data_IF_935418969416
#
_entry.id   IF_935418969416
#
_cell.length_a   1.000
_cell.length_b   1.000
_cell.length_c   1.000
_cell.angle_alpha   90.00
_cell.angle_beta   90.00
_cell.angle_gamma   90.00
#
_symmetry.space_group_name_H-M   'P 1'
#
loop_
_entity.id
_entity.type
_entity.pdbx_description
1 polymer ?
#
# COMPACT_ATOMS: atom_id res chain seq x y z
N UNK A 1 21.42 -13.53 -20.24
CA UNK A 1 20.00 -14.00 -18.97
C UNK A 1 19.42 -12.96 -18.72
N UNK A 2 18.04 -13.28 -19.09
CA UNK A 2 17.26 -12.01 -18.75
C UNK A 2 17.05 -11.61 -17.57
N UNK A 3 17.34 -10.09 -16.90
CA UNK A 3 17.07 -9.96 -15.62
C UNK A 3 15.81 -9.94 -15.64
N UNK A 4 14.93 -10.69 -14.84
CA UNK A 4 13.38 -10.57 -14.37
C UNK A 4 13.36 -9.36 -13.91
N UNK A 5 12.81 -8.36 -14.46
CA UNK A 5 12.58 -6.92 -13.64
C UNK A 5 11.55 -7.37 -12.01
N UNK A 6 11.92 -7.01 -11.25
CA UNK A 6 10.78 -6.99 -10.13
C UNK A 6 9.30 -6.16 -10.43
N UNK A 7 8.26 -7.01 -10.32
CA UNK A 7 7.20 -6.02 -10.03
C UNK A 7 6.81 -4.85 -10.59
N UNK A 8 7.25 -4.77 -11.79
CA UNK A 8 6.59 -2.70 -12.54
C UNK A 8 4.89 -2.54 -12.17
N UNK A 9 5.06 -1.60 -10.81
CA UNK A 9 3.68 -1.10 -11.20
C UNK A 9 3.57 0.17 -12.28
N UNK A 10 2.17 0.08 -13.19
CA UNK A 10 2.16 0.58 -14.37
C UNK A 10 2.53 2.17 -13.62
N UNK A 11 3.05 2.96 -14.38
CA UNK A 11 3.80 4.38 -14.57
C UNK A 11 2.17 4.92 -14.10
N UNK A 12 1.40 5.23 -13.67
CA UNK A 12 -0.12 5.79 -13.85
C UNK A 12 -0.91 5.23 -12.89
N UNK A 13 0.09 4.68 -11.97
CA UNK A 13 0.19 4.91 -10.28
C UNK A 13 0.24 5.58 -9.51
N UNK A 14 1.47 6.19 -10.16
CA UNK A 14 2.68 7.01 -8.89
C UNK A 14 1.47 8.50 -9.32
N UNK A 15 1.35 8.78 -10.56
CA UNK A 15 0.38 10.12 -11.15
C UNK A 15 -0.75 10.20 -10.42
N UNK A 16 -1.68 8.92 -10.27
CA UNK A 16 -2.90 8.49 -9.23
C UNK A 16 -2.69 9.41 -8.20
N UNK A 17 -1.11 8.36 -7.53
CA UNK A 17 -1.24 8.73 -5.92
C UNK A 17 -0.78 10.30 -5.53
N UNK A 18 -0.05 10.90 -6.56
CA UNK A 18 0.47 12.29 -6.36
C UNK A 18 -0.83 13.01 -6.40
N UNK A 19 -1.76 13.54 -7.38
CA UNK A 19 -3.32 13.42 -7.42
C UNK A 19 -4.31 13.37 -6.15
N UNK A 20 -3.77 12.12 -5.13
CA UNK A 20 -4.57 12.47 -3.71
C UNK A 20 -4.01 13.60 -3.01
N UNK A 21 -2.58 14.30 -2.98
CA UNK A 21 -1.99 14.82 -1.82
C UNK A 21 -2.43 16.09 -2.28
N UNK A 22 -3.20 17.16 -1.63
CA UNK A 22 -3.75 18.46 -1.91
C UNK A 22 -2.99 19.11 -0.68
N UNK A 23 -2.27 18.63 0.42
CA UNK A 23 -1.43 19.05 1.74
C UNK A 23 0.01 19.52 1.13
N UNK A 24 0.41 20.34 1.82
CA UNK A 24 1.83 20.72 1.58
C UNK A 24 2.57 20.86 3.47
N UNK A 25 3.81 20.25 3.17
CA UNK A 25 4.71 19.73 2.50
C UNK A 25 4.14 17.92 2.16
N UNK A 26 4.54 17.77 0.53
CA UNK A 26 4.12 17.03 0.25
C UNK A 26 4.95 15.36 0.52
N UNK A 27 4.68 15.19 2.13
CA UNK A 27 5.24 14.20 2.76
C UNK A 27 4.62 12.66 2.50
N UNK A 28 4.87 11.26 2.31
CA UNK A 28 4.49 10.06 2.67
C UNK A 28 5.20 8.97 3.23
N UNK A 29 4.15 8.60 4.05
CA UNK A 29 4.65 7.49 4.42
C UNK A 29 4.03 5.90 3.64
N UNK A 30 5.37 5.13 3.77
CA UNK A 30 4.84 3.77 2.92
C UNK A 30 5.25 2.94 3.99
N UNK A 31 4.44 1.79 4.56
CA UNK A 31 3.82 0.99 5.22
C UNK A 31 4.28 -0.37 5.12
N UNK A 32 5.29 -1.00 5.73
CA UNK A 32 5.82 -2.28 4.78
C UNK A 32 6.27 -2.17 3.66
N UNK A 33 7.29 -1.44 3.28
CA UNK A 33 7.31 -0.95 2.03
C UNK A 33 8.35 -2.12 1.75
N UNK A 34 9.04 -3.20 2.14
CA UNK A 34 9.79 -4.10 1.92
C UNK A 34 10.44 -3.66 1.13
N UNK A 35 11.14 -4.19 -0.69
CA UNK A 35 12.09 -3.59 -1.24
C UNK A 35 12.19 -2.13 -1.94
N UNK A 36 10.51 -1.64 -1.46
CA UNK A 36 10.94 0.18 -1.70
C UNK A 36 10.39 0.32 -3.14
N UNK A 37 9.47 -0.66 -3.42
CA UNK A 37 8.65 -0.48 -4.95
C UNK A 37 7.99 1.11 -5.12
N UNK A 38 7.03 1.07 -4.00
CA UNK A 38 6.62 2.47 -3.98
C UNK A 38 7.30 3.61 -3.48
N UNK A 39 7.74 3.17 -2.48
CA UNK A 39 8.80 4.47 -1.65
C UNK A 39 9.73 5.13 -2.51
N UNK A 40 10.51 4.16 -3.36
CA UNK A 40 11.47 4.27 -4.36
C UNK A 40 10.88 5.67 -5.82
N UNK A 41 9.54 5.06 -6.17
CA UNK A 41 9.07 5.31 -7.41
C UNK A 41 8.20 7.01 -7.00
N UNK A 42 7.80 6.68 -5.81
CA UNK A 42 7.03 8.31 -5.41
C UNK A 42 7.82 9.69 -5.31
N UNK A 43 9.24 9.20 -5.00
CA UNK A 43 10.11 10.48 -4.82
C UNK A 43 10.09 11.23 -6.19
N UNK A 44 10.12 11.14 -7.09
CA UNK A 44 9.85 11.70 -8.25
C UNK A 44 8.61 12.87 -7.89
N UNK A 45 7.74 12.50 -7.60
CA UNK A 45 6.39 13.57 -7.34
C UNK A 45 6.81 14.27 -5.58
N UNK A 46 6.78 14.00 -4.97
CA UNK A 46 7.09 14.45 -3.30
C UNK A 46 8.51 14.69 -2.91
N UNK A 47 8.20 15.67 -1.74
CA UNK A 47 9.41 16.26 -0.92
C UNK A 47 9.70 15.15 0.02
N UNK A 48 9.41 14.18 0.86
CA UNK A 48 10.14 13.48 1.47
C UNK A 48 8.72 12.00 1.00
N UNK A 49 9.64 10.82 1.56
CA UNK A 49 8.68 9.45 2.01
C UNK A 49 9.71 8.79 2.73
N UNK A 50 8.86 8.49 4.08
CA UNK A 50 9.16 7.15 4.90
C UNK A 50 9.52 6.11 4.47
N UNK A 51 9.79 5.19 4.03
CA UNK A 51 9.61 3.84 4.06
C UNK A 51 9.72 3.00 5.09
N UNK A 52 9.01 2.62 5.86
CA UNK A 52 8.82 1.49 7.36
C UNK A 52 8.80 0.11 6.47
N UNK A 53 9.99 -0.78 6.95
CA UNK A 53 9.34 -2.18 7.06
C UNK A 53 10.32 -3.04 8.09
N UNK A 54 9.49 -4.22 9.05
CA UNK A 54 10.02 -4.54 9.65
C UNK A 54 11.66 -5.55 9.59
N UNK A 55 11.57 -5.83 8.06
CA UNK A 55 12.88 -6.81 7.80
C UNK A 55 13.91 -5.77 7.18
N UNK A 56 14.70 -6.20 8.11
CA UNK A 56 16.04 -5.22 8.01
C UNK A 56 16.85 -5.74 6.48
N UNK A 57 16.77 -7.08 5.64
CA UNK A 57 17.48 -7.09 4.62
C UNK A 57 16.42 -6.43 3.19
N UNK A 58 15.42 -6.66 3.53
CA UNK A 58 14.32 -5.57 3.06
C UNK A 58 14.62 -4.06 2.74
N UNK A 59 15.10 -3.45 3.89
CA UNK A 59 15.62 -2.05 3.74
C UNK A 59 16.62 -1.65 3.12
N UNK A 60 17.48 -3.02 3.15
CA UNK A 60 19.23 -2.70 3.14
C UNK A 60 18.80 -2.84 1.21
N UNK A 61 18.35 -4.24 0.57
CA UNK A 61 17.64 -4.34 -0.86
C UNK A 61 17.39 -3.43 -1.16
N UNK A 62 16.36 -2.48 -0.50
CA UNK A 62 15.26 -0.83 -0.77
C UNK A 62 16.66 -0.10 -1.27
N UNK A 63 17.75 -0.04 -0.27
CA UNK A 63 18.69 1.54 -0.35
C UNK A 63 19.30 1.20 -1.83
N UNK A 64 19.54 0.26 -1.72
CA UNK A 64 20.73 -0.55 -3.12
C UNK A 64 20.33 0.12 -4.48
N UNK A 65 18.71 -0.64 -4.44
CA UNK A 65 17.63 -0.32 -6.01
C UNK A 65 18.07 0.72 -6.26
N UNK A 66 17.72 1.24 -7.32
CA UNK A 66 17.32 2.63 -8.39
C UNK A 66 16.58 3.41 -7.36
N UNK A 67 16.85 4.65 -6.92
CA UNK A 67 16.00 5.29 -6.37
C UNK A 67 16.09 5.37 -4.78
N UNK A 68 16.92 4.26 -4.73
CA UNK A 68 16.92 4.14 -3.11
C UNK A 68 17.95 5.02 -1.82
N UNK A 69 18.44 5.15 -2.34
CA UNK A 69 19.56 6.46 -1.84
C UNK A 69 19.18 8.05 -2.22
N UNK A 70 18.12 8.45 -2.42
CA UNK A 70 17.86 9.40 -2.67
C UNK A 70 17.70 10.51 -1.73
N UNK A 71 17.98 11.70 -1.44
CA UNK A 71 17.90 12.22 -0.17
C UNK A 71 17.17 12.68 0.46
N UNK A 72 15.77 12.59 -0.12
CA UNK A 72 13.98 12.85 0.15
C UNK A 72 13.85 11.57 0.95
N UNK A 73 14.44 10.42 0.62
CA UNK A 73 13.81 9.13 1.08
C UNK A 73 14.82 8.45 2.64
N UNK A 74 13.81 8.53 3.68
CA UNK A 74 14.40 7.91 4.92
C UNK A 74 13.93 6.44 5.40
N UNK A 75 14.67 5.87 5.81
CA UNK A 75 14.18 4.22 5.33
C UNK A 75 14.60 3.92 7.36
N UNK A 76 13.44 3.34 7.52
CA UNK A 76 13.08 2.52 9.39
C UNK A 76 12.66 1.03 9.03
N UNK A 77 13.93 0.68 9.43
CA UNK A 77 13.76 -0.70 10.30
C UNK A 77 12.72 -1.07 11.50
N UNK A 78 11.83 -2.07 11.29
CA UNK A 78 10.89 -2.13 12.83
C UNK A 78 9.46 -2.21 12.18
N UNK A 79 9.06 -2.62 13.33
CA UNK A 79 7.20 -3.01 13.32
C UNK A 79 6.63 -1.63 12.90
N UNK A 80 5.57 -1.31 12.23
CA UNK A 80 5.19 0.12 12.05
C UNK A 80 4.50 0.61 13.57
N UNK A 81 4.26 -0.39 14.66
CA UNK A 81 3.53 0.20 15.59
C UNK A 81 4.61 0.27 16.32
N UNK A 82 5.75 0.56 16.45
CA UNK A 82 7.19 0.33 17.59
C UNK A 82 7.42 1.96 16.88
N UNK A 83 8.31 1.72 15.56
CA UNK A 83 8.86 2.85 14.81
C UNK A 83 8.61 4.34 15.19
N UNK A 84 9.35 5.00 15.19
CA UNK A 84 9.15 6.94 15.98
C UNK A 84 8.91 7.11 13.69
N UNK A 85 7.75 7.47 13.81
CA UNK A 85 7.31 8.62 12.82
C UNK A 85 7.63 9.91 12.79
N UNK A 86 7.80 10.62 11.52
CA UNK A 86 7.65 12.17 11.04
C UNK A 86 6.40 12.57 10.51
N UNK A 87 5.12 12.73 11.35
CA UNK A 87 4.50 12.94 11.08
C UNK A 87 4.15 15.09 10.66
N UNK A 88 3.43 15.29 10.26
CA UNK A 88 2.19 14.98 9.27
C UNK A 88 2.64 14.32 8.15
N UNK A 89 1.52 13.25 7.17
CA UNK A 89 1.91 12.69 6.32
C UNK A 89 0.54 13.20 5.50
N UNK A 90 0.96 13.85 4.15
CA UNK A 90 -0.41 14.33 3.00
C UNK A 90 -0.66 12.82 2.76
N UNK A 91 0.30 11.38 2.49
CA UNK A 91 -0.14 10.29 2.04
C UNK A 91 0.19 8.96 2.89
N UNK A 92 -0.40 8.13 2.87
CA UNK A 92 0.18 7.16 3.67
C UNK A 92 0.04 5.82 2.74
N UNK A 93 1.03 5.11 2.43
CA UNK A 93 0.70 3.96 1.14
C UNK A 93 0.98 2.74 2.26
N UNK A 94 -0.02 1.63 1.39
CA UNK A 94 0.48 0.26 2.29
C UNK A 94 -0.23 -0.41 0.85
N UNK A 95 1.28 -0.85 0.39
CA UNK A 95 1.46 -2.23 -0.49
C UNK A 95 1.44 -3.81 0.01
N UNK A 96 0.02 -4.51 -0.04
CA UNK A 96 -0.04 -5.68 0.56
C UNK A 96 0.43 -5.72 1.87
N UNK A 97 0.66 -4.77 2.74
CA UNK A 97 1.18 -5.26 4.02
C UNK A 97 0.60 -4.85 5.04
N UNK A 98 -0.42 -4.26 4.95
CA UNK A 98 -1.61 -3.90 6.13
C UNK A 98 -2.34 -5.25 7.08
N UNK A 99 -2.37 -6.32 5.95
CA UNK A 99 -2.85 -7.89 6.76
C UNK A 99 -2.08 -8.60 7.56
N UNK A 100 -0.51 -7.68 7.84
CA UNK A 100 0.30 -8.23 8.61
C UNK A 100 0.57 -7.46 10.07
N UNK A 101 0.00 -6.39 10.32
CA UNK A 101 0.04 -5.59 11.84
C UNK A 101 -1.17 -5.32 12.00
N UNK A 102 -0.97 -5.37 13.41
CA UNK A 102 -2.21 -4.95 14.50
C UNK A 102 -2.90 -3.88 14.78
N UNK A 103 -4.09 -4.30 14.14
CA UNK A 103 -4.60 -3.19 13.18
C UNK A 103 -5.27 -2.47 15.01
N UNK A 104 -5.74 -2.30 15.31
CA UNK A 104 -5.68 -1.80 16.55
C UNK A 104 -4.44 -1.01 17.10
N UNK A 105 -3.43 -0.86 16.93
CA UNK A 105 -2.69 0.06 17.22
C UNK A 105 -2.09 0.89 16.27
N UNK A 106 -1.88 -0.17 14.65
CA UNK A 106 -2.01 0.57 13.77
C UNK A 106 -3.02 1.42 12.82
N UNK A 107 -4.13 1.30 12.91
CA UNK A 107 -5.09 2.21 12.40
C UNK A 107 -5.18 3.61 13.13
N UNK A 108 -5.68 3.65 14.43
CA UNK A 108 -5.61 4.78 15.12
C UNK A 108 -3.99 5.48 14.99
N UNK A 109 -2.96 5.30 14.79
CA UNK A 109 -1.41 5.73 14.47
C UNK A 109 -1.78 5.95 13.42
N UNK A 110 -1.77 5.66 11.98
CA UNK A 110 -1.96 6.06 10.43
C UNK A 110 -3.07 7.51 10.64
N UNK A 111 -4.66 7.12 11.21
CA UNK A 111 -5.45 8.05 11.14
C UNK A 111 -4.57 9.42 11.64
N UNK A 112 -4.25 9.57 13.22
CA UNK A 112 -3.44 10.55 13.72
C UNK A 112 -2.59 10.83 13.11
N UNK A 113 -1.19 9.95 12.17
CA UNK A 113 -0.46 10.93 11.45
C UNK A 113 -1.00 11.56 10.46
N UNK A 114 -1.33 11.52 9.52
CA UNK A 114 -2.47 12.17 8.46
C UNK A 114 -2.52 13.72 8.80
N UNK A 115 -2.47 13.97 7.49
CA UNK A 115 -2.77 15.79 7.45
C UNK A 115 -4.34 15.94 7.50
N UNK A 116 -4.47 17.05 7.59
CA UNK A 116 -6.23 17.03 7.78
C UNK A 116 -6.85 16.95 6.33
N UNK A 117 -6.31 16.89 4.95
CA UNK A 117 -6.84 16.55 3.91
C UNK A 117 -6.05 15.23 3.48
N UNK A 118 -5.20 14.26 4.24
CA UNK A 118 -4.56 13.35 4.00
C UNK A 118 -4.99 11.96 4.01
N UNK A 119 -4.70 11.06 2.69
CA UNK A 119 -5.37 9.67 2.53
C UNK A 119 -4.45 8.52 2.82
N UNK A 120 -5.15 7.49 3.20
CA UNK A 120 -4.63 5.94 3.33
C UNK A 120 -4.88 5.54 1.66
N UNK A 121 -4.05 5.08 0.97
CA UNK A 121 -3.99 4.36 0.17
C UNK A 121 -3.58 2.69 -0.01
N UNK A 122 -4.82 2.04 -0.29
CA UNK A 122 -3.78 0.58 -0.39
C UNK A 122 -3.68 0.13 -1.66
N UNK A 123 -2.52 -0.14 -2.22
CA UNK A 123 -2.21 -0.41 -3.30
C UNK A 123 -2.18 -2.14 -3.76
N UNK A 124 -2.69 -2.55 -4.56
CA UNK A 124 -2.44 -4.10 -4.68
C UNK A 124 -2.97 -4.48 -6.11
N UNK A 125 -2.12 -5.73 -6.08
CA UNK A 125 -2.39 -5.94 -7.97
C UNK A 125 -3.75 -7.16 -7.72
N UNK A 126 -4.74 -6.81 -8.69
CA UNK A 126 -5.52 -7.91 -9.19
C UNK A 126 -4.91 -8.32 -10.34
N UNK A 127 -5.37 -9.85 -10.05
CA UNK A 127 -4.55 -10.87 -10.81
C UNK A 127 -5.86 -10.69 -12.16
N UNK A 128 -5.22 -10.71 -13.41
CA UNK A 128 -5.91 -10.96 -14.29
C UNK A 128 -7.37 -12.29 -14.21
N UNK A 129 -8.21 -12.03 -14.51
CA UNK A 129 -9.29 -13.42 -14.17
C UNK A 129 -8.43 -14.33 -15.93
N UNK A 130 -7.99 -15.86 -14.49
CA UNK A 130 -7.87 -16.90 -15.60
C UNK A 130 -9.01 -17.70 -15.98
N UNK A 131 -8.90 -18.25 -16.84
CA UNK A 131 -10.48 -19.05 -17.64
C UNK A 131 -10.76 -20.24 -16.85
N UNK A 132 -10.11 -20.71 -15.73
CA UNK A 132 -10.11 -21.58 -14.72
C UNK A 132 -10.65 -21.01 -13.42
N UNK A 133 -11.22 -19.61 -12.92
CA UNK A 133 -11.46 -19.01 -11.53
C UNK A 133 -13.16 -19.74 -11.68
N UNK A 134 -13.55 -19.12 -12.61
CA UNK A 134 -14.80 -20.20 -12.38
C UNK A 134 -14.66 -21.42 -11.20
N UNK A 135 -13.97 -22.61 -12.16
CA UNK A 135 -13.96 -23.71 -11.54
C UNK A 135 -12.96 -23.65 -10.13
N UNK A 136 -12.18 -23.17 -9.85
CA UNK A 136 -11.10 -23.29 -8.74
C UNK A 136 -11.65 -22.49 -7.43
N UNK A 137 -12.35 -21.24 -7.47
CA UNK A 137 -13.48 -20.98 -6.40
C UNK A 137 -14.52 -21.92 -6.18
N UNK A 138 -15.47 -22.53 -7.07
CA UNK A 138 -16.76 -23.43 -6.85
C UNK A 138 -16.20 -24.43 -6.88
N UNK A 139 -15.32 -25.01 -7.40
CA UNK A 139 -15.49 -26.82 -7.07
C UNK A 139 -14.31 -26.75 -6.56
N UNK A 140 -13.18 -26.49 -7.12
CA UNK A 140 -11.47 -26.95 -6.48
C UNK A 140 -11.02 -26.60 -5.11
N UNK A 141 -11.06 -25.43 -5.00
CA UNK A 141 -11.07 -24.94 -3.16
C UNK A 141 -11.88 -25.34 -2.28
N UNK A 142 -13.09 -25.53 -2.33
CA UNK A 142 -13.99 -25.87 -1.53
C UNK A 142 -14.08 -27.61 -1.27
N UNK A 143 -13.77 -28.51 -2.45
CA UNK A 143 -13.14 -29.96 -2.55
C UNK A 143 -12.23 -30.48 -2.07
N UNK A 144 -11.13 -29.70 -2.32
CA UNK A 144 -9.75 -29.61 -2.19
C UNK A 144 -8.85 -29.38 -0.90
N UNK A 145 -9.45 -27.95 -0.67
CA UNK A 145 -8.67 -27.30 0.42
C UNK A 145 -8.79 -27.90 2.27
N UNK A 146 -7.56 -28.39 2.41
CA UNK A 146 -7.76 -28.59 3.87
C UNK A 146 -7.90 -27.03 4.62
N UNK A 147 -8.14 -25.46 4.44
CA UNK A 147 -8.65 -24.74 4.55
C UNK A 147 -10.22 -24.72 4.41
N UNK A 148 -11.07 -25.59 5.00
CA UNK A 148 -12.98 -24.92 4.77
C UNK A 148 -13.19 -23.91 5.08
N UNK A 149 -12.98 -23.36 5.91
CA UNK A 149 -12.71 -22.14 6.19
C UNK A 149 -13.25 -20.80 6.34
N UNK A 150 -12.01 -20.64 4.83
CA UNK A 150 -11.18 -19.32 4.26
C UNK A 150 -12.46 -18.56 4.34
N UNK A 151 -12.69 -17.45 4.99
CA UNK A 151 -13.32 -16.48 4.42
C UNK A 151 -12.50 -15.22 3.57
N UNK A 152 -13.03 -14.85 2.54
CA UNK A 152 -12.01 -13.90 1.80
C UNK A 152 -11.86 -12.52 2.43
N UNK A 153 -10.99 -11.93 3.13
CA UNK A 153 -10.45 -11.13 3.73
C UNK A 153 -10.76 -9.99 3.31
N UNK A 154 -12.26 -9.21 3.21
CA UNK A 154 -12.29 -7.76 2.92
C UNK A 154 -11.74 -6.80 3.37
N UNK A 155 -10.14 -6.41 3.29
CA UNK A 155 -9.48 -5.08 4.00
C UNK A 155 -10.16 -3.82 4.17
N UNK A 156 -11.39 -3.35 3.44
CA UNK A 156 -11.82 -2.29 2.63
C UNK A 156 -12.75 -2.69 3.65
N UNK A 157 -14.02 -3.65 3.99
CA UNK A 157 -14.87 -3.55 4.82
C UNK A 157 -14.42 -3.49 6.42
N UNK A 158 -13.42 -4.15 6.22
CA UNK A 158 -12.61 -3.93 7.92
C UNK A 158 -12.36 -2.85 8.26
N UNK A 159 -11.86 -2.04 7.46
CA UNK A 159 -11.33 -0.58 8.15
C UNK A 159 -13.15 0.15 7.87
N UNK A 160 -13.89 0.41 7.15
CA UNK A 160 -14.68 0.78 7.16
C UNK A 160 -15.67 0.64 8.87
N UNK A 161 -15.75 -1.03 9.02
CA UNK A 161 -16.70 -1.69 10.56
C UNK A 161 -16.22 -0.83 11.43
N UNK A 162 -14.65 -0.44 11.49
CA UNK A 162 -13.94 -0.02 12.56
C UNK A 162 -14.53 1.74 13.08
N UNK A 163 -14.86 2.28 11.53
CA UNK A 163 -15.31 3.64 11.86
C UNK A 163 -14.43 4.81 11.83
N UNK A 164 -12.98 4.07 11.36
CA UNK A 164 -11.62 4.56 11.30
C UNK A 164 -11.50 5.67 9.80
N UNK A 165 -11.67 4.73 8.91
CA UNK A 165 -11.40 5.46 7.75
C UNK A 165 -12.68 5.21 6.76
N UNK A 166 -13.04 6.24 6.09
CA UNK A 166 -14.45 5.60 4.77
C UNK A 166 -13.60 5.69 3.47
N UNK A 167 -14.26 4.65 2.68
CA UNK A 167 -13.96 4.36 1.34
C UNK A 167 -14.68 5.79 0.37
N UNK A 168 -13.74 6.47 -0.15
CA UNK A 168 -13.70 7.75 -0.98
C UNK A 168 -14.03 7.22 -2.40
N UNK A 169 -13.41 6.37 -3.35
CA UNK A 169 -13.50 5.70 -4.80
C UNK A 169 -12.52 5.13 -4.54
N UNK A 170 -12.58 4.07 -5.63
CA UNK A 170 -10.59 3.21 -5.90
C UNK A 170 -10.72 3.56 -7.29
N UNK A 171 -9.30 3.53 -7.46
CA UNK A 171 -8.87 4.11 -9.03
C UNK A 171 -8.02 2.81 -9.51
N UNK A 172 -7.98 2.74 -11.19
CA UNK A 172 -7.52 1.76 -11.55
C UNK A 172 -6.55 2.28 -12.65
N UNK A 173 -4.71 2.04 -12.55
CA UNK A 173 -4.08 2.28 -13.94
C UNK A 173 -4.07 1.33 -13.98
N UNK A 174 -4.07 0.69 -15.88
CA UNK A 174 -4.11 -0.09 -16.85
C UNK A 174 -2.89 -0.15 -17.64
N UNK A 175 -1.93 -1.29 -17.47
CA UNK A 175 -1.02 -1.72 -18.39
C UNK A 175 -1.36 -2.99 -19.05
N UNK A 176 -0.48 -3.08 -20.49
CA UNK A 176 -0.67 -3.77 -21.23
C UNK A 176 -0.77 -5.39 -21.20
N UNK A 177 0.10 -5.48 -19.78
CA UNK A 177 -0.34 -7.05 -19.14
C UNK A 177 -0.75 -7.39 -18.52
N UNK A 178 -1.03 -6.54 -17.24
CA UNK A 178 -1.68 -5.84 -16.24
C UNK A 178 -2.20 -4.88 -15.70
N UNK A 179 -3.38 -5.29 -14.89
CA UNK A 179 -3.91 -4.28 -14.12
C UNK A 179 -3.58 -3.96 -12.59
N UNK A 180 -2.91 -2.52 -12.48
CA UNK A 180 -3.14 -2.08 -10.95
C UNK A 180 -3.77 -1.23 -10.62
N UNK A 181 -4.54 -1.71 -9.45
CA UNK A 181 -5.86 -0.78 -9.09
C UNK A 181 -5.15 -0.43 -7.83
N UNK A 182 -5.43 1.12 -7.30
CA UNK A 182 -5.72 1.59 -6.34
C UNK A 182 -6.83 0.75 -5.98
N UNK A 183 -7.15 -0.25 -5.16
CA UNK A 183 -7.83 -0.97 -4.72
C UNK A 183 -9.13 0.19 -3.58
N UNK A 184 -8.23 0.81 -2.96
CA UNK A 184 -8.90 1.56 -1.94
C UNK A 184 -8.80 3.07 -1.58
N UNK A 185 -9.10 4.17 -1.92
CA UNK A 185 -8.44 5.58 -1.50
C UNK A 185 -9.73 5.51 -0.39
N UNK A 186 -9.02 5.72 1.04
CA UNK A 186 -9.43 5.76 2.63
C UNK A 186 -9.62 7.24 3.05
N UNK A 187 -10.23 8.29 3.36
CA UNK A 187 -10.35 9.47 4.20
C UNK A 187 -10.70 9.51 5.84
N UNK A 188 -10.32 9.59 6.12
CA UNK A 188 -10.10 9.99 7.98
C UNK A 188 -11.42 10.66 8.08
N UNK A 189 -12.07 11.69 6.94
CA UNK A 189 -13.30 12.33 6.80
C UNK A 189 -14.62 11.72 6.78
N UNK A 190 -15.57 12.07 8.13
CA UNK A 190 -16.51 11.98 7.24
C UNK A 190 -16.78 12.97 6.50
N UNK A 191 -17.08 13.19 5.35
CA UNK A 191 -17.88 14.92 4.66
C UNK A 191 -19.52 14.51 4.97
N UNK A 192 -20.11 15.58 4.90
CA UNK A 192 -21.38 15.62 5.55
C UNK A 192 -22.16 15.63 4.45
#
# INVERSE_FOLDING_TARGET
>A
RGRQIPHSLPIGIFSILSELMTDEPKAVLDVGCGTGLITRNLMEFVDRVDGVDFSENMIETAKILPNGNHPGTNWICGPVEEVLLSPPYALITAGQSLHWMDWEVVSPRLKESLTRNGYLAIVGQKNSPMPWDGDLFKKIIPTYSTNQDFVPYNLVEELESRNLFHLRRGRRALSLCRSSKVSTIMSSHSTP
#
